data_IF_934775801271
#
_entry.id   IF_934775801271
#
_cell.length_a   1.000
_cell.length_b   1.000
_cell.length_c   1.000
_cell.angle_alpha   90.00
_cell.angle_beta   90.00
_cell.angle_gamma   90.00
#
_symmetry.space_group_name_H-M   'P 1'
#
loop_
_entity.id
_entity.type
_entity.pdbx_description
1 polymer ?
#
# COMPACT_ATOMS: atom_id res chain seq x y z
N UNK A 1 8.20 5.69 1.17
CA UNK A 1 8.65 5.33 2.57
C UNK A 1 7.52 4.91 3.56
N UNK A 2 7.78 3.30 4.06
CA UNK A 2 6.67 2.68 4.95
C UNK A 2 6.44 3.60 6.00
N UNK A 3 5.44 4.19 5.90
CA UNK A 3 5.22 4.04 7.65
C UNK A 3 4.47 3.75 8.08
N UNK A 4 4.60 3.07 9.07
CA UNK A 4 3.85 2.43 10.25
C UNK A 4 3.24 3.00 11.67
N UNK A 5 2.70 3.38 11.62
CA UNK A 5 1.57 4.18 12.84
C UNK A 5 0.81 3.14 13.59
N UNK A 6 2.00 2.29 14.22
CA UNK A 6 1.59 0.97 15.22
C UNK A 6 1.74 1.13 16.52
N UNK A 7 1.40 0.42 17.39
CA UNK A 7 1.47 0.63 18.86
C UNK A 7 3.38 0.44 19.44
N UNK A 8 4.04 0.68 18.38
CA UNK A 8 5.88 0.63 18.35
C UNK A 8 6.12 1.60 18.41
N UNK A 9 6.03 2.98 18.20
CA UNK A 9 6.89 4.20 18.28
C UNK A 9 7.59 4.36 17.55
N UNK A 10 7.25 4.11 16.05
CA UNK A 10 8.60 3.98 14.97
C UNK A 10 8.65 5.69 14.75
N UNK A 11 9.81 5.39 14.92
CA UNK A 11 10.92 7.29 14.14
C UNK A 11 9.88 7.46 12.78
N UNK A 12 9.24 8.89 12.74
CA UNK A 12 8.97 9.29 11.11
C UNK A 12 9.93 9.75 10.88
N UNK A 13 10.53 9.49 9.30
CA UNK A 13 11.96 9.51 8.51
C UNK A 13 11.25 10.21 7.52
N UNK A 14 10.92 11.67 7.16
CA UNK A 14 10.63 12.23 5.96
C UNK A 14 12.05 12.68 5.32
N UNK A 15 11.60 13.25 3.94
CA UNK A 15 12.99 13.38 3.36
C UNK A 15 13.13 15.42 3.53
N UNK A 16 12.03 15.72 4.27
CA UNK A 16 12.76 17.12 4.84
C UNK A 16 13.07 17.17 6.40
N UNK A 17 13.86 17.34 6.47
CA UNK A 17 14.68 17.36 7.73
C UNK A 17 13.55 17.58 8.85
N UNK A 18 13.04 18.93 8.81
CA UNK A 18 12.40 19.76 9.60
C UNK A 18 11.26 19.03 9.96
N UNK A 19 10.54 18.46 9.24
CA UNK A 19 9.34 17.37 9.26
C UNK A 19 10.14 16.26 10.00
N UNK A 20 11.24 15.47 10.59
CA UNK A 20 11.94 14.70 11.22
C UNK A 20 11.05 14.09 12.74
N UNK A 21 10.07 13.80 13.17
CA UNK A 21 9.24 13.47 14.15
C UNK A 21 9.41 12.08 14.64
N UNK A 22 9.44 11.87 16.06
CA UNK A 22 9.63 10.72 16.63
C UNK A 22 7.96 10.23 16.33
N UNK A 23 8.00 9.11 16.16
CA UNK A 23 6.30 8.44 16.33
C UNK A 23 5.81 8.54 17.66
N UNK A 24 4.38 8.57 18.07
CA UNK A 24 4.08 9.00 19.10
C UNK A 24 3.81 7.47 19.57
N UNK A 25 4.23 6.98 20.94
CA UNK A 25 4.13 5.54 21.24
C UNK A 25 2.46 5.54 21.81
N UNK A 26 1.68 4.96 20.53
CA UNK A 26 -0.18 4.60 21.06
C UNK A 26 0.18 3.19 21.69
N UNK A 27 -1.08 3.32 22.86
CA UNK A 27 -1.31 1.98 23.12
C UNK A 27 -1.54 0.65 22.07
N UNK A 28 -1.29 -0.39 22.37
CA UNK A 28 -1.78 -1.45 21.61
C UNK A 28 -3.28 -1.46 21.53
N UNK A 29 -3.49 -2.25 20.36
CA UNK A 29 -5.01 -2.00 19.93
C UNK A 29 -5.70 -3.09 21.14
N UNK A 30 -5.42 -4.54 21.61
CA UNK A 30 -5.86 -4.68 22.75
C UNK A 30 -6.47 -4.10 23.82
N UNK A 31 -5.50 -3.37 24.33
CA UNK A 31 -5.65 -1.86 25.41
C UNK A 31 -6.96 -1.19 24.88
N UNK A 32 -6.93 -0.76 23.77
CA UNK A 32 -7.88 0.40 22.79
C UNK A 32 -8.95 -0.10 23.37
N UNK A 33 -9.02 -1.44 22.54
CA UNK A 33 -10.26 -2.32 23.03
C UNK A 33 -10.77 -2.35 24.13
N UNK A 34 -9.76 -3.03 25.39
CA UNK A 34 -10.03 -3.59 26.25
C UNK A 34 -11.31 -1.82 27.21
N UNK A 35 -10.63 -0.90 26.68
CA UNK A 35 -11.26 0.40 27.35
C UNK A 35 -12.62 0.88 27.05
N UNK A 36 -13.48 -0.09 26.00
CA UNK A 36 -14.92 -0.27 25.63
C UNK A 36 -14.84 1.10 25.27
N UNK A 37 -14.77 2.39 25.36
CA UNK A 37 -14.99 3.46 25.06
C UNK A 37 -14.94 4.12 23.76
N UNK A 38 -15.92 4.09 22.81
CA UNK A 38 -15.85 4.71 21.52
C UNK A 38 -15.52 5.91 21.30
N UNK A 39 -15.64 6.38 21.96
CA UNK A 39 -15.48 8.51 21.86
C UNK A 39 -13.58 8.66 22.10
N UNK A 40 -13.20 8.19 23.25
CA UNK A 40 -11.92 7.69 23.13
C UNK A 40 -10.89 7.19 22.40
N UNK A 41 -11.40 5.82 21.58
CA UNK A 41 -11.18 4.90 20.44
C UNK A 41 -10.89 6.22 19.52
N UNK A 42 -11.95 6.59 18.99
CA UNK A 42 -12.19 7.79 17.99
C UNK A 42 -11.28 9.11 17.83
N UNK A 43 -10.88 9.48 19.39
CA UNK A 43 -9.92 10.68 19.34
C UNK A 43 -8.39 10.10 19.28
N UNK A 44 -7.60 8.82 20.10
CA UNK A 44 -6.75 8.27 19.57
C UNK A 44 -6.75 8.21 17.88
N UNK A 45 -7.74 7.92 17.08
CA UNK A 45 -7.76 7.63 15.92
C UNK A 45 -7.09 9.43 15.38
N UNK A 46 -8.12 10.36 15.83
CA UNK A 46 -7.34 11.96 15.38
C UNK A 46 -6.52 11.67 15.27
N UNK A 47 -5.29 11.60 16.57
CA UNK A 47 -4.29 11.97 16.78
C UNK A 47 -3.12 11.25 15.62
N UNK A 48 -3.72 9.47 15.69
CA UNK A 48 -2.97 9.07 14.84
C UNK A 48 -2.99 9.73 13.53
N UNK A 49 -4.12 10.32 12.81
CA UNK A 49 -4.33 10.56 11.62
C UNK A 49 -3.46 11.95 11.42
N UNK A 50 -3.30 12.69 12.71
CA UNK A 50 -2.84 13.97 12.75
C UNK A 50 -1.54 13.64 12.79
N UNK A 51 -0.52 12.89 13.17
CA UNK A 51 0.69 12.27 12.87
C UNK A 51 1.00 11.65 12.04
N UNK A 52 0.15 11.35 11.24
CA UNK A 52 0.18 11.05 9.72
C UNK A 52 0.40 12.02 8.75
N UNK A 53 -0.48 12.77 9.04
CA UNK A 53 -0.34 14.09 8.49
C UNK A 53 0.63 14.96 8.23
N UNK A 54 1.14 14.90 9.47
CA UNK A 54 2.42 15.67 9.95
C UNK A 54 3.40 15.27 9.08
N UNK A 55 3.70 13.95 8.60
CA UNK A 55 4.19 13.38 8.67
C UNK A 55 4.38 13.05 6.88
N UNK A 56 3.00 13.91 6.16
CA UNK A 56 3.21 13.91 4.91
C UNK A 56 2.60 12.85 4.42
N UNK A 57 1.99 11.58 4.87
CA UNK A 57 1.06 10.59 4.75
C UNK A 57 -0.14 10.34 4.10
N UNK A 58 -0.87 10.41 3.07
CA UNK A 58 -2.36 10.31 2.99
C UNK A 58 -2.88 8.68 3.02
N UNK A 59 -2.03 7.90 3.51
CA UNK A 59 -2.40 6.76 4.07
C UNK A 59 -1.44 5.92 4.76
N UNK A 60 -2.49 5.18 5.89
CA UNK A 60 -1.70 4.55 6.69
C UNK A 60 -1.99 2.83 6.87
N UNK A 61 -0.80 2.34 6.84
CA UNK A 61 -1.14 0.35 6.87
C UNK A 61 -1.78 0.50 8.40
N UNK A 62 -2.39 0.12 8.53
CA UNK A 62 -3.41 -0.57 9.85
C UNK A 62 -4.79 0.38 9.61
N UNK A 63 -5.51 -0.18 10.61
CA UNK A 63 -5.31 -1.22 11.52
C UNK A 63 -5.52 -2.28 11.39
N UNK A 64 -5.16 -2.94 12.75
CA UNK A 64 -4.84 -4.22 12.68
C UNK A 64 -6.31 -5.43 12.94
N UNK A 65 -6.82 -6.48 12.27
CA UNK A 65 -8.82 -6.66 12.33
C UNK A 65 -8.48 -8.53 12.59
N UNK A 66 -7.29 -8.60 12.49
CA UNK A 66 -7.42 -10.40 12.82
C UNK A 66 -7.82 -10.75 14.32
N UNK A 67 -8.32 -11.69 14.67
CA UNK A 67 -8.93 -12.54 15.51
C UNK A 67 -7.81 -12.99 16.64
N UNK A 68 -7.97 -12.70 17.34
CA UNK A 68 -7.31 -13.03 18.82
C UNK A 68 -8.03 -14.66 19.15
N UNK A 69 -6.86 -15.84 18.19
CA UNK A 69 -7.36 -17.10 18.34
C UNK A 69 -6.37 -18.01 19.42
N UNK A 70 -5.40 -17.43 19.38
CA UNK A 70 -4.09 -17.90 20.41
C UNK A 70 -3.22 -17.04 20.83
N UNK A 71 -2.96 -17.05 22.44
CA UNK A 71 -1.92 -15.81 22.59
C UNK A 71 -0.61 -16.29 21.97
N UNK A 72 -0.45 -17.02 21.40
CA UNK A 72 0.83 -17.62 20.90
C UNK A 72 0.87 -17.08 19.63
N UNK A 73 -0.05 -16.50 18.88
CA UNK A 73 0.11 -16.29 17.70
C UNK A 73 1.35 -14.96 16.81
N UNK A 74 1.63 -14.59 17.48
CA UNK A 74 2.56 -13.73 16.94
C UNK A 74 2.45 -12.07 17.20
N UNK A 75 1.21 -11.62 16.73
CA UNK A 75 0.91 -10.49 16.52
C UNK A 75 -0.76 -10.17 17.20
N UNK A 76 -0.91 -10.64 17.97
CA UNK A 76 -2.07 -10.07 18.63
C UNK A 76 -2.12 -8.75 19.68
N UNK A 77 -0.66 -8.53 19.80
CA UNK A 77 -0.57 -7.17 20.19
C UNK A 77 -1.12 -5.88 19.29
N UNK A 78 -1.29 -6.27 18.33
CA UNK A 78 -1.70 -5.07 17.16
C UNK A 78 -2.90 -5.73 16.58
N UNK A 79 -3.41 -6.36 17.32
CA UNK A 79 -4.98 -6.58 17.07
C UNK A 79 -6.27 -5.91 18.20
N UNK A 80 -7.60 -5.86 17.85
CA UNK A 80 -8.28 -5.65 18.99
C UNK A 80 -8.80 -6.75 19.99
N UNK A 81 -9.70 -7.77 19.60
CA UNK A 81 -9.97 -8.91 20.04
C UNK A 81 -10.59 -10.03 19.81
N UNK A 82 -11.13 -11.35 20.43
CA UNK A 82 -11.12 -12.26 20.02
C UNK A 82 -12.29 -12.31 19.51
N UNK A 83 -13.05 -11.41 19.68
CA UNK A 83 -14.46 -11.07 19.08
C UNK A 83 -14.66 -9.87 18.03
N UNK A 84 -15.29 -10.49 16.48
CA UNK A 84 -14.86 -10.04 15.66
C UNK A 84 -16.42 -8.62 15.45
N UNK A 85 -17.11 -8.62 16.22
CA UNK A 85 -18.26 -7.33 16.30
C UNK A 85 -17.48 -6.35 17.14
N UNK A 86 -16.95 -6.89 18.62
CA UNK A 86 -16.53 -5.74 18.97
C UNK A 86 -15.05 -5.21 18.30
N UNK A 87 -14.18 -6.06 17.78
CA UNK A 87 -13.00 -5.59 16.57
C UNK A 87 -13.60 -4.89 15.68
N UNK A 88 -14.94 -4.98 14.80
CA UNK A 88 -15.35 -4.12 14.10
C UNK A 88 -15.89 -2.81 14.71
N UNK A 89 -16.56 -2.82 15.72
CA UNK A 89 -16.94 -1.98 16.08
C UNK A 89 -15.71 -0.66 17.10
N UNK A 90 -14.93 -0.93 17.04
CA UNK A 90 -14.21 -0.24 17.65
C UNK A 90 -13.03 0.13 16.86
N UNK A 91 -12.70 -0.45 15.33
CA UNK A 91 -11.44 -0.03 14.17
C UNK A 91 -12.31 0.88 13.67
N UNK A 92 -13.90 0.65 13.51
CA UNK A 92 -14.78 1.74 13.31
C UNK A 92 -14.31 2.73 13.63
N UNK A 93 -14.60 3.30 14.81
CA UNK A 93 -14.20 4.32 15.14
C UNK A 93 -12.86 4.75 14.88
N UNK A 94 -11.45 4.00 15.33
CA UNK A 94 -10.80 4.57 15.02
C UNK A 94 -10.22 5.13 13.83
N UNK A 95 -10.76 4.26 12.87
CA UNK A 95 -10.98 3.93 11.29
C UNK A 95 -11.67 6.06 11.23
N UNK A 96 -12.95 6.09 11.66
CA UNK A 96 -13.41 7.41 11.19
C UNK A 96 -12.29 8.54 12.20
N UNK A 97 -12.13 8.56 12.83
CA UNK A 97 -10.64 9.13 13.50
C UNK A 97 -9.57 9.60 12.58
N UNK A 98 -9.16 8.65 12.07
CA UNK A 98 -7.67 8.76 11.28
C UNK A 98 -8.31 9.11 9.86
N UNK A 99 -9.67 9.22 9.33
CA UNK A 99 -9.88 9.75 7.78
C UNK A 99 -10.62 10.81 8.13
N UNK A 100 -10.79 11.34 9.42
CA UNK A 100 -11.12 12.67 9.41
C UNK A 100 -9.89 14.16 9.09
N UNK A 101 -8.95 13.26 9.04
CA UNK A 101 -7.85 13.73 8.77
C UNK A 101 -7.34 14.01 7.62
N UNK A 102 -8.15 13.24 6.59
CA UNK A 102 -7.84 12.80 5.56
C UNK A 102 -6.78 11.65 5.17
N UNK A 103 -6.77 10.88 5.88
CA UNK A 103 -5.78 9.68 6.14
C UNK A 103 -6.14 8.04 5.50
N UNK A 104 -6.49 7.70 4.51
CA UNK A 104 -6.91 6.72 4.12
C UNK A 104 -6.64 5.94 5.14
N UNK A 105 -6.98 4.19 5.78
CA UNK A 105 -5.98 3.19 6.64
C UNK A 105 -6.84 1.72 5.11
N UNK A 106 -5.57 0.87 5.64
CA UNK A 106 -5.85 0.12 5.21
C UNK A 106 -5.97 -0.85 5.77
N UNK A 107 -7.19 -1.81 6.93
CA UNK A 107 -7.37 -2.71 7.33
C UNK A 107 -6.93 -4.12 7.30
N UNK A 108 -5.82 -4.49 8.36
CA UNK A 108 -5.17 -5.81 7.69
C UNK A 108 -5.53 -6.51 8.97
N UNK A 109 -5.02 -7.94 8.68
CA UNK A 109 -4.84 -8.61 7.09
C UNK A 109 -5.91 -9.28 6.65
N UNK A 110 -6.47 -8.87 5.34
CA UNK A 110 -7.48 -9.72 4.80
C UNK A 110 -7.38 -10.99 3.91
N UNK A 111 -7.95 -11.85 4.56
CA UNK A 111 -8.52 -12.04 5.75
C UNK A 111 -7.65 -13.38 6.70
N UNK A 112 -8.23 -14.04 8.08
CA UNK A 112 -7.59 -15.15 8.61
C UNK A 112 -6.28 -14.95 8.90
N UNK A 113 -5.20 -14.06 8.70
CA UNK A 113 -4.02 -14.05 9.06
C UNK A 113 -3.97 -13.95 10.95
N UNK A 114 -4.23 -15.14 11.63
CA UNK A 114 -4.64 -15.58 13.42
C UNK A 114 -3.11 -15.66 13.54
N UNK A 115 -2.39 -16.49 12.57
CA UNK A 115 -1.12 -16.90 12.92
C UNK A 115 0.22 -16.51 12.25
N UNK A 116 1.36 -16.41 12.84
CA UNK A 116 2.29 -15.86 12.41
C UNK A 116 3.47 -17.54 12.05
N UNK A 117 3.06 -18.08 12.51
CA UNK A 117 4.20 -19.41 11.93
C UNK A 117 3.86 -19.67 10.77
N UNK A 118 4.79 -19.87 9.98
CA UNK A 118 4.39 -20.33 8.36
C UNK A 118 3.76 -19.55 7.83
N UNK A 119 3.06 -18.17 8.66
CA UNK A 119 2.06 -17.41 7.09
C UNK A 119 2.65 -16.97 6.09
N UNK A 120 3.70 -17.25 5.50
CA UNK A 120 4.02 -17.24 3.76
C UNK A 120 3.07 -18.42 2.98
N UNK A 121 1.77 -18.28 2.48
CA UNK A 121 1.24 -18.91 2.12
C UNK A 121 0.13 -20.12 2.51
N UNK A 122 0.33 -20.52 4.09
CA UNK A 122 0.02 -21.75 4.64
C UNK A 122 -1.78 -21.30 4.27
N UNK A 123 -1.98 -22.56 4.66
CA UNK A 123 -3.57 -22.76 4.16
C UNK A 123 -4.66 -22.90 5.64
N UNK A 124 -5.38 -21.45 5.39
CA UNK A 124 -6.30 -21.62 6.60
C UNK A 124 -7.52 -22.03 6.26
N UNK A 125 -8.69 -22.86 6.78
CA UNK A 125 -9.90 -23.25 6.57
C UNK A 125 -10.85 -23.38 7.98
N UNK A 126 -12.17 -22.87 7.58
CA UNK A 126 -13.01 -22.40 8.33
C UNK A 126 -14.18 -22.81 7.40
N UNK A 127 -15.45 -23.20 8.16
CA UNK A 127 -16.74 -22.80 6.86
C UNK A 127 -17.51 -22.14 6.69
N UNK A 128 -18.16 -21.47 6.23
CA UNK A 128 -18.91 -20.35 5.74
C UNK A 128 -19.21 -19.30 6.85
N UNK A 129 -19.89 -20.00 8.01
CA UNK A 129 -20.57 -19.63 8.98
C UNK A 129 -19.80 -18.83 9.54
N UNK A 130 -18.40 -19.27 10.34
CA UNK A 130 -17.46 -19.06 11.01
C UNK A 130 -16.38 -17.78 10.24
N UNK A 131 -16.57 -17.95 8.91
CA UNK A 131 -15.88 -17.17 7.88
C UNK A 131 -16.95 -15.59 7.94
N UNK A 132 -17.85 -15.54 8.18
CA UNK A 132 -18.72 -14.69 8.07
C UNK A 132 -19.19 -14.02 9.24
N UNK A 133 -19.48 -14.94 10.19
CA UNK A 133 -19.86 -14.25 11.69
C UNK A 133 -18.72 -13.92 12.64
N UNK A 134 -17.63 -14.09 12.24
CA UNK A 134 -16.33 -13.90 13.11
C UNK A 134 -15.57 -13.01 11.91
N UNK A 135 -14.89 -13.90 11.01
CA UNK A 135 -13.45 -12.95 10.61
C UNK A 135 -13.97 -12.24 9.55
N UNK A 136 -14.59 -12.54 8.65
CA UNK A 136 -15.30 -11.05 7.69
C UNK A 136 -15.81 -10.13 8.50
N UNK A 137 -16.82 -10.23 9.78
CA UNK A 137 -17.34 -9.39 10.34
C UNK A 137 -16.64 -8.03 11.03
N UNK A 138 -15.59 -8.55 11.21
CA UNK A 138 -14.63 -7.47 11.97
C UNK A 138 -14.10 -6.28 10.58
N UNK A 139 -13.80 -6.66 9.65
CA UNK A 139 -13.73 -5.38 8.19
C UNK A 139 -15.14 -5.72 8.22
N UNK A 140 -16.38 -5.90 7.75
CA UNK A 140 -17.54 -5.27 7.51
C UNK A 140 -17.94 -4.36 7.91
N UNK A 141 -17.82 -4.31 9.23
CA UNK A 141 -18.17 -3.22 10.25
C UNK A 141 -17.16 -1.92 9.46
N UNK A 142 -16.20 -1.39 9.86
CA UNK A 142 -15.35 -0.41 9.43
C UNK A 142 -15.72 -0.11 8.18
N UNK A 143 -16.10 -0.69 7.38
CA UNK A 143 -16.39 -0.88 5.74
C UNK A 143 -17.83 -0.01 5.33
N UNK A 144 -18.65 -0.10 6.79
CA UNK A 144 -20.20 0.20 6.72
C UNK A 144 -20.30 1.45 7.44
N UNK A 145 -19.48 1.35 8.38
CA UNK A 145 -19.52 2.59 9.65
C UNK A 145 -19.16 3.66 9.41
N UNK A 146 -17.67 3.56 8.56
CA UNK A 146 -16.45 4.54 9.08
C UNK A 146 -16.05 4.77 7.41
N UNK A 147 -16.66 3.62 5.94
CA UNK A 147 -16.63 3.87 4.90
C UNK A 147 -14.88 3.78 5.04
N UNK A 148 -14.38 2.61 5.28
CA UNK A 148 -12.94 2.12 5.22
C UNK A 148 -12.96 2.21 3.75
N UNK A 149 -11.96 2.68 3.43
CA UNK A 149 -11.02 2.93 2.15
C UNK A 149 -10.69 2.04 1.35
N UNK A 150 -9.65 1.13 2.11
CA UNK A 150 -8.62 0.23 1.94
C UNK A 150 -8.62 -0.66 2.63
N UNK A 151 -8.25 -1.86 2.28
CA UNK A 151 -7.90 -3.39 2.93
C UNK A 151 -6.07 -3.66 2.81
N UNK A 152 -5.40 -4.18 2.95
CA UNK A 152 -4.70 -4.90 3.15
C UNK A 152 -4.69 -6.44 2.97
N UNK A 153 -4.53 -7.24 2.02
CA UNK A 153 -4.83 -8.83 2.05
C UNK A 153 -3.50 -9.59 2.63
N UNK A 154 -4.16 -10.52 3.28
CA UNK A 154 -3.13 -11.36 4.01
C UNK A 154 -2.02 -12.06 3.26
N UNK A 155 -1.30 -12.95 3.86
CA UNK A 155 -0.12 -13.86 3.40
C UNK A 155 -0.56 -15.15 3.02
N UNK A 156 -2.11 -15.47 4.17
CA UNK A 156 -2.18 -17.11 4.31
C UNK A 156 -2.95 -17.35 3.08
N UNK A 157 -3.61 -18.75 2.26
CA UNK A 157 -4.32 -18.86 1.72
C UNK A 157 -5.79 -19.25 2.55
N UNK A 158 -6.96 -19.11 1.92
CA UNK A 158 -8.03 -19.37 2.00
C UNK A 158 -8.35 -20.98 1.52
N UNK A 159 -8.33 -22.01 2.22
CA UNK A 159 -8.21 -23.41 1.55
C UNK A 159 -6.99 -23.65 0.78
N UNK A 160 -7.01 -23.53 -0.77
CA UNK A 160 -6.54 -23.66 -1.26
C UNK A 160 -5.76 -22.09 -1.80
N UNK A 161 -6.38 -21.58 -2.08
CA UNK A 161 -6.42 -19.83 -2.89
C UNK A 161 -5.98 -18.82 -1.90
N UNK A 162 -4.70 -18.56 -2.33
CA UNK A 162 -4.16 -17.11 -1.50
C UNK A 162 -5.10 -16.46 -1.34
N UNK A 163 -5.08 -15.43 -0.52
CA UNK A 163 -6.42 -14.64 -0.31
C UNK A 163 -6.12 -13.08 -0.97
N UNK A 164 -4.76 -12.94 -1.35
CA UNK A 164 -4.99 -12.01 -2.07
C UNK A 164 -5.62 -12.26 -4.11
N UNK A 165 -5.77 -13.64 -3.92
CA UNK A 165 -5.71 -13.74 -5.86
C UNK A 165 -7.34 -14.45 -5.71
N UNK A 166 -7.82 -14.23 -4.35
CA UNK A 166 -9.22 -14.65 -4.20
C UNK A 166 -10.73 -14.26 -4.69
N UNK A 167 -11.39 -14.22 -6.01
CA UNK A 167 -12.33 -13.12 -6.39
C UNK A 167 -13.18 -13.37 -5.75
N UNK A 168 -14.25 -14.19 -4.98
CA UNK A 168 -15.25 -14.34 -4.10
C UNK A 168 -14.94 -13.41 -3.04
N UNK A 169 -13.94 -13.51 -2.42
CA UNK A 169 -13.45 -12.57 -1.30
C UNK A 169 -13.32 -11.22 -1.43
N UNK A 170 -12.20 -10.93 -2.98
CA UNK A 170 -12.39 -9.49 -3.09
C UNK A 170 -12.99 -8.75 -4.11
N UNK A 171 -13.80 -9.40 -5.12
CA UNK A 171 -14.77 -8.86 -6.13
C UNK A 171 -16.27 -9.14 -5.10
N UNK A 172 -16.45 -10.35 -5.50
CA UNK A 172 -18.08 -11.08 -4.77
C UNK A 172 -18.49 -10.52 -3.07
N UNK A 173 -17.85 -10.34 -2.35
CA UNK A 173 -17.86 -10.05 -1.08
C UNK A 173 -17.48 -8.46 -0.65
N UNK A 174 -16.11 -8.45 -0.88
CA UNK A 174 -15.44 -7.26 -0.56
C UNK A 174 -16.11 -6.12 -1.02
N UNK A 175 -16.14 -5.82 -2.63
CA UNK A 175 -16.96 -4.58 -3.54
C UNK A 175 -18.48 -5.17 -3.41
N UNK A 176 -18.76 -6.30 -4.00
CA UNK A 176 -20.26 -6.95 -4.00
C UNK A 176 -20.98 -6.61 -2.96
N UNK A 177 -20.86 -7.37 -1.98
CA UNK A 177 -21.18 -7.23 -0.15
C UNK A 177 -21.19 -6.25 0.71
N UNK A 178 -20.34 -6.14 1.14
CA UNK A 178 -19.67 -5.04 1.86
C UNK A 178 -19.89 -3.49 1.38
N UNK A 179 -19.44 -3.32 0.38
CA UNK A 179 -19.36 -2.57 -0.25
C UNK A 179 -18.56 -1.16 -0.76
N UNK A 180 -17.19 -1.73 -0.18
CA UNK A 180 -15.77 -1.08 -0.17
C UNK A 180 -15.63 -0.56 -1.40
N UNK A 181 -15.38 0.52 -1.61
CA UNK A 181 -15.45 1.62 -2.84
C UNK A 181 -13.63 1.90 -3.08
N UNK A 182 -13.01 1.79 -2.01
CA UNK A 182 -11.26 2.36 -2.54
C UNK A 182 -10.61 0.52 -2.88
N UNK A 183 -9.32 0.73 -3.12
CA UNK A 183 -8.46 -0.32 -3.69
C UNK A 183 -8.26 -1.39 -2.16
N UNK A 184 -7.55 -2.61 -2.62
CA UNK A 184 -7.15 -3.69 -1.65
C UNK A 184 -5.59 -3.32 -2.44
N UNK A 185 -4.42 -3.72 -1.86
CA UNK A 185 -3.25 -3.48 -1.36
C UNK A 185 -2.61 -5.05 -0.60
N UNK A 186 -1.75 -6.05 -1.55
CA UNK A 186 -1.11 -6.72 -0.88
C UNK A 186 -0.20 -6.50 0.35
N UNK A 187 -0.17 -7.68 1.68
CA UNK A 187 0.89 -7.28 2.38
C UNK A 187 2.30 -7.59 1.83
N UNK A 188 3.18 -7.43 2.07
CA UNK A 188 4.43 -7.34 1.43
C UNK A 188 4.76 -8.11 0.81
N UNK A 189 4.96 -8.27 -0.58
CA UNK A 189 4.94 -9.30 -1.96
C UNK A 189 5.41 -10.05 -2.06
N UNK A 190 5.54 -11.56 -2.21
CA UNK A 190 6.43 -12.23 -2.05
C UNK A 190 6.15 -13.18 -3.31
N UNK A 191 7.39 -13.01 -4.08
CA UNK A 191 7.44 -14.06 -5.57
C UNK A 191 7.04 -15.32 -5.85
N UNK A 192 7.21 -16.09 -4.66
CA UNK A 192 6.69 -17.50 -4.70
C UNK A 192 5.65 -18.26 -5.64
N UNK A 193 4.72 -17.46 -4.83
CA UNK A 193 3.48 -17.99 -4.64
C UNK A 193 2.43 -16.73 -5.14
N UNK A 194 2.28 -15.29 -4.81
CA UNK A 194 2.17 -13.91 -5.22
C UNK A 194 2.06 -13.79 -6.73
N UNK A 195 0.85 -14.39 -7.62
CA UNK A 195 1.13 -14.13 -9.23
C UNK A 195 0.67 -12.76 -9.17
N UNK A 196 1.22 -11.63 -9.64
CA UNK A 196 0.19 -10.17 -9.90
C UNK A 196 -0.83 -10.27 -10.54
N UNK A 197 -0.87 -10.96 -11.58
CA UNK A 197 -1.57 -11.33 -12.94
C UNK A 197 -3.25 -11.92 -11.79
N UNK A 198 -2.66 -12.93 -11.11
CA UNK A 198 -4.21 -13.42 -10.28
C UNK A 198 -4.62 -12.47 -9.59
N UNK A 199 -3.76 -11.57 -8.68
CA UNK A 199 -4.27 -10.86 -7.86
C UNK A 199 -5.14 -9.82 -8.15
N UNK A 200 -4.65 -9.00 -9.39
CA UNK A 200 -5.08 -7.94 -10.34
C UNK A 200 -6.38 -8.17 -10.86
N UNK A 201 -6.46 -9.42 -11.46
CA UNK A 201 -7.41 -9.94 -11.91
C UNK A 201 -9.07 -10.47 -10.87
N UNK A 202 -8.49 -10.76 -9.81
CA UNK A 202 -9.23 -11.42 -8.65
C UNK A 202 -9.80 -10.22 -8.14
N UNK A 203 -9.26 -8.53 -7.99
CA UNK A 203 -9.65 -7.54 -7.60
C UNK A 203 -8.84 -7.07 -6.51
N UNK A 204 -7.46 -7.23 -6.30
CA UNK A 204 -6.58 -6.60 -5.37
C UNK A 204 -5.79 -6.02 -6.53
N UNK A 205 -5.90 -4.51 -6.11
CA UNK A 205 -5.78 -3.34 -6.76
C UNK A 205 -3.95 -2.97 -6.86
N UNK A 206 -3.34 -3.66 -6.25
CA UNK A 206 -2.04 -3.17 -6.19
C UNK A 206 -0.72 -3.97 -5.48
N UNK A 207 0.07 -4.66 -6.15
CA UNK A 207 1.11 -5.07 -5.28
C UNK A 207 2.04 -4.37 -4.42
N UNK A 208 2.05 -4.40 -3.06
CA UNK A 208 3.09 -4.02 -2.50
C UNK A 208 4.80 -4.31 -2.42
N UNK A 209 4.98 -3.57 -3.66
CA UNK A 209 6.31 -4.64 -3.74
C UNK A 209 7.57 -3.20 -2.90
N UNK A 210 8.55 -4.37 -2.56
CA UNK A 210 9.96 -3.20 -2.29
C UNK A 210 10.23 -2.59 -3.26
N UNK A 211 10.99 -1.71 -2.96
CA UNK A 211 11.95 -0.76 -4.06
C UNK A 211 13.04 -1.29 -4.49
N UNK A 212 12.44 -1.45 -5.79
CA UNK A 212 13.63 -2.75 -6.72
C UNK A 212 13.08 -3.65 -7.29
N UNK A 213 11.76 -4.08 -6.89
CA UNK A 213 11.10 -5.47 -7.47
C UNK A 213 10.77 -5.19 -8.69
N UNK A 214 10.50 -5.65 -9.93
CA UNK A 214 10.03 -5.26 -11.28
C UNK A 214 8.33 -5.76 -11.41
N UNK A 215 8.04 -4.70 -11.38
CA UNK A 215 6.83 -4.79 -12.29
C UNK A 215 6.07 -4.84 -13.22
N UNK A 216 7.03 -4.75 -14.44
CA UNK A 216 7.37 -4.92 -16.12
C UNK A 216 6.20 -5.92 -16.29
N UNK A 217 6.05 -6.64 -15.72
CA UNK A 217 5.31 -8.06 -15.94
C UNK A 217 3.88 -7.56 -16.41
N UNK A 218 3.07 -6.87 -15.27
CA UNK A 218 1.89 -6.08 -15.82
C UNK A 218 1.92 -4.75 -16.47
N UNK A 219 2.60 -4.35 -17.10
CA UNK A 219 2.76 -3.18 -18.00
C UNK A 219 2.94 -4.11 -19.86
N UNK A 220 3.38 -5.21 -19.43
CA UNK A 220 2.57 -6.12 -20.56
C UNK A 220 1.51 -6.48 -20.74
N UNK A 221 0.73 -6.49 -20.06
CA UNK A 221 -0.84 -6.53 -20.70
C UNK A 221 -1.68 -5.20 -20.57
N UNK A 222 -1.00 -4.12 -20.57
CA UNK A 222 -1.39 -2.91 -21.02
C UNK A 222 -1.77 -3.03 -22.57
N UNK A 223 -2.39 -1.20 -22.83
CA UNK A 223 -2.71 -1.40 -24.05
C UNK A 223 -1.46 -1.92 -25.28
N UNK A 224 -0.30 -1.42 -25.32
CA UNK A 224 0.78 -1.33 -26.06
C UNK A 224 1.62 -2.84 -25.56
N UNK A 225 1.44 -3.27 -24.90
CA UNK A 225 2.06 -4.56 -24.07
C UNK A 225 2.09 -5.95 -25.04
N UNK A 226 2.98 -6.83 -24.74
CA UNK A 226 3.06 -7.80 -25.61
C UNK A 226 2.38 -8.76 -25.65
N UNK A 227 2.01 -9.35 -24.36
CA UNK A 227 0.97 -9.68 -23.88
C UNK A 227 -0.78 -9.56 -23.92
N UNK A 228 -0.92 -8.66 -24.48
CA UNK A 228 -2.62 -8.50 -25.05
C UNK A 228 -3.51 -9.62 -24.11
N UNK A 229 -4.34 -8.88 -22.86
CA UNK A 229 -5.23 -9.94 -22.50
C UNK A 229 -6.58 -9.30 -21.95
N UNK A 230 -7.41 -8.65 -23.09
CA UNK A 230 -8.82 -7.85 -22.76
C UNK A 230 -8.92 -8.13 -21.14
N UNK A 231 -8.56 -9.20 -20.07
CA UNK A 231 -9.69 -9.59 -18.74
C UNK A 231 -8.16 -8.66 -18.06
N UNK A 232 -7.11 -9.25 -18.01
CA UNK A 232 -6.12 -8.37 -17.26
C UNK A 232 -6.08 -6.53 -17.62
N UNK A 233 -5.82 -6.30 -19.10
CA UNK A 233 -6.52 -5.03 -18.92
C UNK A 233 -7.75 -3.96 -18.50
N UNK A 234 -8.69 -4.65 -18.01
CA UNK A 234 -9.99 -4.16 -17.87
C UNK A 234 -9.84 -4.25 -16.49
N UNK A 235 -9.27 -5.56 -16.19
CA UNK A 235 -8.98 -5.55 -14.73
C UNK A 235 -7.65 -4.49 -14.00
N UNK A 236 -6.47 -4.28 -14.34
CA UNK A 236 -6.13 -2.88 -14.56
C UNK A 236 -6.56 -2.24 -14.28
N UNK A 237 -7.67 -1.37 -15.35
CA UNK A 237 -8.50 -0.02 -15.39
C UNK A 237 -9.18 0.28 -14.57
N UNK A 238 -9.80 -0.93 -13.93
CA UNK A 238 -10.68 -1.25 -12.47
C UNK A 238 -10.26 -0.77 -11.52
N UNK A 239 -8.67 -1.72 -11.28
CA UNK A 239 -7.38 -1.30 -10.00
C UNK A 239 -7.37 0.24 -10.57
N UNK A 240 -6.75 0.53 -11.42
CA UNK A 240 -6.51 2.06 -11.46
C UNK A 240 -7.70 3.60 -10.76
N UNK A 241 -8.87 2.96 -11.09
CA UNK A 241 -10.33 3.66 -10.79
C UNK A 241 -10.34 3.82 -9.21
N UNK A 242 -10.11 2.49 -8.80
CA UNK A 242 -10.29 2.19 -7.63
C UNK A 242 -9.12 2.83 -6.63
N UNK A 243 -7.85 3.09 -7.12
CA UNK A 243 -6.57 3.68 -6.81
C UNK A 243 -7.07 5.16 -6.63
N UNK A 244 -7.73 5.90 -7.88
CA UNK A 244 -7.51 7.12 -7.93
C UNK A 244 -9.22 7.60 -7.37
N UNK A 245 -9.98 6.76 -7.36
CA UNK A 245 -10.89 7.09 -5.99
C UNK A 245 -10.43 7.28 -4.35
N UNK A 246 -9.74 6.71 -4.00
CA UNK A 246 -9.63 6.82 -2.69
C UNK A 246 -8.23 8.14 -2.55
N UNK A 247 -7.76 8.20 -3.67
CA UNK A 247 -6.68 8.87 -3.78
C UNK A 247 -7.58 10.64 -4.22
N UNK A 248 -8.71 10.95 -4.99
CA UNK A 248 -9.21 11.65 -4.88
C UNK A 248 -10.10 12.16 -3.84
N UNK A 249 -10.59 11.50 -2.81
CA UNK A 249 -11.14 11.52 -1.21
C UNK A 249 -10.21 11.31 -0.50
N UNK A 250 -8.91 11.52 -0.27
CA UNK A 250 -8.32 11.78 0.64
C UNK A 250 -7.00 12.99 0.81
N UNK A 251 -6.94 12.94 1.92
CA UNK A 251 -5.18 14.49 1.24
C UNK A 251 -4.04 14.10 0.38
N UNK A 252 -4.08 12.75 -0.43
CA UNK A 252 -3.48 12.60 -1.39
C UNK A 252 -3.53 13.78 -2.31
N UNK A 253 -4.88 14.47 -2.48
CA UNK A 253 -5.32 15.82 -2.95
C UNK A 253 -5.01 17.05 -2.80
N UNK A 254 -4.47 17.22 -1.60
CA UNK A 254 -3.84 18.77 -0.91
C UNK A 254 -3.23 19.46 -1.78
N UNK A 255 -3.81 20.55 -1.87
CA UNK A 255 -3.40 21.49 -3.02
C UNK A 255 -3.66 21.15 -3.94
N UNK A 256 -4.18 19.66 -4.67
CA UNK A 256 -4.46 19.69 -6.06
C UNK A 256 -5.70 19.60 -6.67
N UNK A 257 -6.08 20.61 -7.62
CA UNK A 257 -7.15 21.15 -8.12
C UNK A 257 -7.35 21.00 -10.04
N UNK A 258 -8.58 20.89 -10.64
CA UNK A 258 -8.60 21.03 -11.88
C UNK A 258 -7.57 22.21 -12.53
N UNK A 259 -7.54 23.59 -12.08
CA UNK A 259 -6.69 24.04 -12.41
C UNK A 259 -4.95 23.83 -12.07
N UNK A 260 -4.61 23.18 -10.84
CA UNK A 260 -3.31 22.70 -10.90
C UNK A 260 -2.42 22.67 -11.96
N UNK A 261 -1.32 22.73 -12.23
CA UNK A 261 -0.20 22.81 -13.45
C UNK A 261 0.96 22.10 -13.05
N UNK A 262 0.99 21.08 -13.14
CA UNK A 262 2.14 20.34 -13.10
C UNK A 262 3.45 20.72 -13.59
N UNK A 263 4.32 21.24 -13.38
CA UNK A 263 5.76 22.01 -13.93
C UNK A 263 6.82 21.13 -13.20
N UNK A 264 7.32 20.28 -14.20
CA UNK A 264 8.51 19.55 -14.11
C UNK A 264 9.66 20.79 -14.36
N UNK A 265 10.12 20.62 -13.60
CA UNK A 265 11.52 21.62 -13.53
C UNK A 265 13.15 20.58 -13.17
N UNK A 266 13.70 20.76 -14.56
CA UNK A 266 14.93 19.69 -14.24
C UNK A 266 15.81 20.58 -12.69
N UNK A 267 15.83 20.04 -11.37
CA UNK A 267 16.65 20.10 -10.82
C UNK A 267 18.54 20.50 -11.05
N UNK A 268 18.72 21.69 -10.17
CA UNK A 268 20.08 22.32 -10.85
C UNK A 268 21.49 20.96 -10.71
N UNK A 269 20.96 19.53 -10.08
CA UNK A 269 22.39 18.99 -10.64
C UNK A 269 21.96 17.83 -11.57
N UNK A 270 20.49 17.88 -12.39
CA UNK A 270 20.03 17.26 -13.43
C UNK A 270 20.87 17.66 -14.10
N UNK A 271 20.44 19.51 -14.66
CA UNK A 271 20.82 20.71 -15.47
C UNK A 271 22.47 20.59 -15.49
N UNK A 272 23.61 20.03 -14.08
CA UNK A 272 24.99 19.96 -14.19
C UNK A 272 25.48 19.08 -14.45
N UNK A 273 25.25 17.92 -14.06
CA UNK A 273 25.13 16.50 -15.25
C UNK A 273 24.89 16.98 -16.47
N UNK A 274 23.86 16.98 -17.39
CA UNK A 274 23.11 17.46 -18.66
C UNK A 274 24.53 18.25 -19.04
N UNK A 275 24.71 19.52 -18.39
CA UNK A 275 26.19 20.06 -19.21
C UNK A 275 27.20 19.44 -18.86
N UNK A 276 27.38 18.87 -18.32
CA UNK A 276 28.81 18.36 -18.50
C UNK A 276 28.66 16.63 -19.31
N UNK A 277 27.94 16.43 -19.56
CA UNK A 277 27.72 15.32 -20.90
C UNK A 277 27.82 15.80 -21.61
N UNK A 278 27.10 16.73 -22.06
CA UNK A 278 27.52 17.55 -23.11
C UNK A 278 29.39 18.22 -23.96
N UNK A 279 29.62 18.56 -22.57
CA UNK A 279 30.77 19.42 -22.45
C UNK A 279 31.56 18.48 -22.69
N UNK A 280 31.73 16.97 -22.06
CA UNK A 280 33.19 15.55 -22.21
C UNK A 280 31.94 14.91 -23.28
N UNK A 281 31.23 15.16 -24.38
CA UNK A 281 31.19 14.35 -25.70
C UNK A 281 31.55 15.15 -26.78
N UNK A 282 31.39 16.43 -26.43
CA UNK A 282 32.16 17.66 -27.04
C UNK A 282 34.10 17.49 -27.07
N UNK A 283 34.26 17.36 -25.86
CA UNK A 283 36.33 17.29 -25.97
C UNK A 283 36.66 15.89 -26.38
N UNK A 284 35.23 15.00 -25.95
CA UNK A 284 35.94 13.47 -26.56
C UNK A 284 35.77 13.58 -28.16
N UNK A 285 34.92 14.26 -28.80
CA UNK A 285 34.80 14.39 -30.22
C UNK A 285 36.39 15.71 -30.89
N UNK A 286 36.50 15.72 -30.60
CA UNK A 286 37.61 17.46 -30.61
C UNK A 286 38.79 16.14 -29.91
N UNK A 287 39.40 15.72 -29.44
CA UNK A 287 40.14 15.25 -28.74
C UNK A 287 40.64 13.25 -30.29
N UNK A 288 39.57 13.16 -30.42
CA UNK A 288 38.97 12.52 -31.67
C UNK A 288 39.62 13.06 -33.05
N UNK A 289 38.97 14.30 -33.15
CA UNK A 289 39.44 14.95 -34.42
C UNK A 289 40.89 15.05 -34.41
N UNK A 290 41.61 15.66 -33.41
CA UNK A 290 43.03 16.11 -33.09
C UNK A 290 43.76 14.79 -33.78
N UNK A 291 43.60 13.45 -32.78
CA UNK A 291 44.12 12.36 -32.47
C UNK A 291 43.72 11.84 -34.68
N UNK A 292 42.95 11.68 -35.20
CA UNK A 292 43.23 11.56 -36.24
C UNK A 292 44.07 12.30 -37.27
N UNK A 293 44.05 13.27 -37.12
CA UNK A 293 44.78 14.39 -38.16
C UNK A 293 46.10 14.27 -37.51
N UNK A 294 46.54 14.14 -36.28
CA UNK A 294 48.13 13.95 -36.08
C UNK A 294 48.44 12.89 -37.12
N UNK A 295 47.51 11.77 -36.80
CA UNK A 295 48.04 10.42 -37.51
C UNK A 295 48.30 10.56 -39.05
N UNK A 296 47.22 11.50 -39.72
CA UNK A 296 47.39 11.75 -41.29
C UNK A 296 48.86 12.47 -41.28
N UNK A 297 49.31 13.42 -40.69
CA UNK A 297 50.10 14.40 -40.45
C UNK A 297 51.59 13.09 -40.36
N UNK A 298 51.41 12.21 -39.50
CA UNK A 298 52.27 11.19 -39.51
C UNK A 298 52.62 10.11 -40.91
N UNK A 299 51.83 10.09 -41.21
CA UNK A 299 51.32 9.34 -42.56
C UNK A 299 52.26 9.82 -43.93
N UNK A 300 51.34 10.79 -44.12
CA UNK A 300 52.77 11.87 -45.33
C UNK A 300 53.81 12.21 -45.19
N UNK A 301 54.62 11.90 -44.19
CA UNK A 301 55.93 12.44 -43.88
C UNK A 301 56.60 10.90 -43.88
N UNK A 302 56.05 9.93 -44.38
CA UNK A 302 56.73 8.28 -44.85
C UNK A 302 56.76 7.94 -46.15
#
# INVERSE_FOLDING_TARGET
QKYSVGSNGYAVQTNDPDKNMKGTCYPCNGIIAATMNSQLVQEVGELIGEDAMWAGYAGLYGTGLNIHRSPYSGRVFEYYSEDGILTGLIDARETVGIQSKGVYVYNKHFVLNDQENNRAGIGTWCNEQALREIYLRAFELPIIQADAQCVMTAFNRLGAIWAGAYTELLTDWLRGEAGMSGFAVTDMYDGTYMVKVNEIVAGNDLPDNFVGEDISELKDYGPDGAKANPMVAQALRTSAKRVLNTVVNSRGMDGISQYTRVVREATWWQLTLNIAQWALGALTAVAFVLVVLDGKKKGAKK
#
